data_IF_939095623795
#
_entry.id   IF_939095623795
#
_cell.length_a   1.000
_cell.length_b   1.000
_cell.length_c   1.000
_cell.angle_alpha   90.00
_cell.angle_beta   90.00
_cell.angle_gamma   90.00
#
_symmetry.space_group_name_H-M   'P 1'
#
loop_
_entity.id
_entity.type
_entity.pdbx_description
1 polymer ?
#
# COMPACT_ATOMS: atom_id res chain seq x y z
N UNK A 1 -3.00 -8.19 30.70
CA UNK A 1 -4.33 -8.24 30.32
C UNK A 1 -4.26 -9.00 29.28
N UNK A 2 -4.69 -10.00 29.14
CA UNK A 2 -4.54 -10.91 27.44
C UNK A 2 -5.46 -10.23 26.74
N UNK A 3 -5.34 -9.57 25.96
CA UNK A 3 -5.91 -9.10 24.68
C UNK A 3 -5.69 -10.54 23.77
N UNK A 4 -7.26 -10.39 23.66
CA UNK A 4 -7.84 -11.70 23.14
C UNK A 4 -7.31 -11.30 21.56
N UNK A 5 -6.47 -12.11 20.74
CA UNK A 5 -6.06 -11.72 19.60
C UNK A 5 -7.00 -12.33 18.31
N UNK A 6 -8.67 -12.75 19.24
CA UNK A 6 -9.72 -13.51 18.03
C UNK A 6 -9.79 -12.20 16.97
N UNK A 7 -9.38 -12.02 15.90
CA UNK A 7 -10.08 -11.51 14.99
C UNK A 7 -11.46 -11.21 14.57
N UNK A 8 -12.12 -9.69 14.82
CA UNK A 8 -13.38 -9.84 14.65
C UNK A 8 -13.86 -10.51 13.59
N UNK A 9 -15.13 -11.03 13.28
CA UNK A 9 -15.83 -11.49 11.77
C UNK A 9 -15.62 -10.56 10.76
N UNK A 10 -15.58 -9.64 10.66
CA UNK A 10 -15.28 -8.14 9.53
C UNK A 10 -13.79 -8.38 9.66
N UNK A 11 -12.83 -8.27 10.22
CA UNK A 11 -11.71 -8.54 10.50
C UNK A 11 -10.89 -10.15 9.21
N UNK A 12 -11.69 -10.91 9.81
CA UNK A 12 -11.73 -12.78 9.42
C UNK A 12 -12.04 -12.28 7.61
N UNK A 13 -12.94 -11.47 7.50
CA UNK A 13 -13.07 -11.56 5.93
C UNK A 13 -12.75 -10.77 5.05
N UNK A 14 -11.92 -9.62 5.84
CA UNK A 14 -10.74 -8.63 4.86
C UNK A 14 -9.68 -9.44 5.02
N UNK A 15 -9.22 -9.98 5.86
CA UNK A 15 -7.85 -11.18 5.76
C UNK A 15 -7.86 -12.26 5.14
N UNK A 16 -9.25 -13.23 4.68
CA UNK A 16 -9.90 -14.02 3.75
C UNK A 16 -9.36 -12.89 2.05
N UNK A 17 -10.11 -12.47 2.23
CA UNK A 17 -10.35 -11.20 1.30
C UNK A 17 -9.20 -11.29 -0.13
N UNK A 18 -8.17 -10.26 1.43
CA UNK A 18 -6.45 -10.02 0.83
C UNK A 18 -5.86 -11.17 0.67
N UNK A 19 -5.65 -12.37 1.62
CA UNK A 19 -5.09 -13.44 1.49
C UNK A 19 -5.79 -14.23 -0.21
N UNK A 20 -6.90 -14.31 -0.45
CA UNK A 20 -7.72 -14.93 -1.97
C UNK A 20 -6.99 -13.73 -3.40
N UNK A 21 -7.01 -12.18 -2.74
CA UNK A 21 -6.47 -11.04 -3.83
C UNK A 21 -4.59 -11.91 -4.16
N UNK A 22 -3.97 -12.01 -2.84
CA UNK A 22 -2.51 -12.47 -2.61
C UNK A 22 -2.11 -13.52 -3.60
N UNK A 23 -2.73 -14.43 -3.13
CA UNK A 23 -2.74 -15.86 -3.62
C UNK A 23 -2.93 -16.04 -5.50
N UNK A 24 -3.84 -14.98 -5.87
CA UNK A 24 -4.22 -15.08 -7.10
C UNK A 24 -3.36 -13.96 -8.02
N UNK A 25 -2.61 -12.91 -7.61
CA UNK A 25 -1.56 -12.02 -8.03
C UNK A 25 -0.52 -12.67 -7.89
N UNK A 26 -0.02 -14.07 -6.58
CA UNK A 26 1.37 -14.45 -6.81
C UNK A 26 1.30 -15.56 -7.49
N UNK A 27 0.06 -16.58 -7.91
CA UNK A 27 0.14 -17.72 -8.12
C UNK A 27 -0.77 -17.99 -9.81
N UNK A 28 -1.08 -16.89 -10.04
CA UNK A 28 -1.68 -16.14 -11.49
C UNK A 28 -0.56 -16.18 -12.44
N UNK A 29 0.44 -15.61 -12.19
CA UNK A 29 1.23 -15.38 -13.35
C UNK A 29 1.58 -16.12 -13.10
N UNK A 30 1.94 -17.72 -12.77
CA UNK A 30 2.56 -18.52 -13.23
C UNK A 30 1.57 -19.96 -13.66
N UNK A 31 0.19 -19.54 -13.69
CA UNK A 31 -0.56 -20.72 -14.27
C UNK A 31 -1.98 -20.44 -14.98
N UNK A 32 -1.56 -18.44 -15.19
CA UNK A 32 -2.38 -18.33 -16.89
C UNK A 32 -1.57 -18.02 -17.59
N UNK A 33 0.05 -17.92 -17.79
CA UNK A 33 1.35 -17.78 -18.54
C UNK A 33 1.34 -15.91 -18.81
N UNK A 34 2.05 -15.71 -20.03
CA UNK A 34 2.43 -14.60 -19.84
C UNK A 34 1.09 -13.44 -20.40
N UNK A 35 1.16 -12.40 -19.72
CA UNK A 35 0.17 -11.74 -20.17
C UNK A 35 0.42 -10.88 -21.58
N UNK A 36 1.95 -11.08 -22.29
CA UNK A 36 1.80 -10.42 -23.88
C UNK A 36 1.27 -10.67 -25.01
N UNK A 37 0.69 -11.81 -24.56
CA UNK A 37 0.81 -12.94 -25.82
C UNK A 37 0.03 -12.35 -26.40
N UNK A 38 -0.18 -11.98 -27.76
CA UNK A 38 -0.91 -11.27 -28.72
C UNK A 38 -2.07 -12.66 -29.42
N UNK A 39 -3.13 -12.50 -29.48
CA UNK A 39 -3.87 -13.27 -30.35
C UNK A 39 -4.83 -12.66 -31.31
N UNK A 40 -4.59 -11.81 -32.03
CA UNK A 40 -5.66 -11.50 -32.70
C UNK A 40 -6.80 -11.99 -33.13
N UNK A 41 -6.90 -12.84 -33.40
CA UNK A 41 -7.80 -13.53 -33.71
C UNK A 41 -9.20 -13.95 -32.82
N UNK A 42 -8.96 -13.71 -31.49
CA UNK A 42 -9.75 -13.66 -30.13
C UNK A 42 -9.62 -12.03 -29.79
N UNK A 43 -10.03 -11.12 -30.83
CA UNK A 43 -10.21 -10.23 -30.38
C UNK A 43 -11.32 -9.59 -29.55
N UNK A 44 -11.51 -8.98 -28.71
CA UNK A 44 -12.41 -8.65 -27.89
C UNK A 44 -13.40 -9.79 -27.39
N UNK A 45 -13.00 -11.22 -27.11
CA UNK A 45 -13.64 -12.59 -26.59
C UNK A 45 -14.38 -12.44 -25.46
N UNK A 46 -15.72 -12.34 -25.31
CA UNK A 46 -16.28 -12.73 -24.36
C UNK A 46 -15.74 -13.56 -23.30
N UNK A 47 -16.18 -12.92 -21.83
CA UNK A 47 -15.82 -14.75 -21.16
C UNK A 47 -16.33 -15.95 -21.19
N UNK A 48 -15.79 -16.62 -21.35
CA UNK A 48 -15.79 -18.26 -21.47
C UNK A 48 -14.77 -19.33 -20.99
N UNK A 49 -15.66 -20.46 -20.80
CA UNK A 49 -14.05 -21.55 -20.70
C UNK A 49 -13.11 -21.49 -21.03
N UNK A 50 -12.46 -20.96 -22.28
CA UNK A 50 -11.35 -20.86 -22.56
C UNK A 50 -10.46 -19.49 -22.26
N UNK A 51 -11.47 -18.33 -22.06
CA UNK A 51 -11.07 -16.66 -21.79
C UNK A 51 -12.22 -16.54 -20.80
N UNK A 52 -11.76 -17.17 -19.24
CA UNK A 52 -12.42 -16.68 -18.21
C UNK A 52 -12.95 -15.41 -17.73
N UNK A 53 -11.85 -14.34 -18.31
CA UNK A 53 -12.38 -12.61 -18.14
C UNK A 53 -12.52 -12.72 -19.61
N UNK A 54 -12.51 -13.15 -20.79
CA UNK A 54 -12.11 -12.73 -22.18
C UNK A 54 -10.57 -11.98 -21.93
N UNK A 55 -10.86 -11.31 -23.41
CA UNK A 55 -9.74 -11.44 -24.03
C UNK A 55 -9.82 -9.68 -24.09
N UNK A 56 -8.67 -8.55 -24.38
CA UNK A 56 -8.60 -7.65 -24.61
C UNK A 56 -8.70 -6.91 -26.20
N UNK A 57 -8.30 -5.88 -26.27
CA UNK A 57 -8.01 -5.49 -27.55
C UNK A 57 -7.04 -6.02 -28.71
N UNK A 58 -6.12 -6.81 -28.07
CA UNK A 58 -5.04 -7.19 -28.77
C UNK A 58 -5.08 -8.73 -28.62
N UNK A 59 -6.23 -9.30 -27.86
CA UNK A 59 -6.80 -10.86 -27.39
C UNK A 59 -5.84 -11.47 -26.45
N UNK A 60 -5.18 -10.48 -25.67
CA UNK A 60 -4.42 -10.83 -24.30
C UNK A 60 -5.44 -11.35 -23.67
N UNK A 61 -5.06 -12.24 -22.88
CA UNK A 61 -5.77 -12.75 -22.11
C UNK A 61 -5.94 -12.11 -20.64
N UNK A 62 -7.18 -11.87 -20.35
CA UNK A 62 -7.49 -10.65 -19.42
C UNK A 62 -7.23 -11.47 -17.61
N UNK A 63 -7.25 -12.36 -17.60
CA UNK A 63 -7.07 -12.93 -16.15
C UNK A 63 -5.42 -12.93 -16.41
N UNK A 64 -4.58 -13.18 -17.09
CA UNK A 64 -3.05 -13.15 -17.17
C UNK A 64 -3.18 -11.77 -17.02
N UNK A 65 -3.26 -10.94 -17.61
CA UNK A 65 -3.21 -9.51 -17.57
C UNK A 65 -3.65 -8.61 -15.84
N UNK A 66 -4.50 -9.53 -15.40
CA UNK A 66 -5.01 -9.05 -13.91
C UNK A 66 -4.18 -9.35 -12.98
N UNK A 67 -3.98 -10.93 -13.40
CA UNK A 67 -2.75 -11.40 -11.82
C UNK A 67 -1.90 -10.44 -11.99
N UNK A 68 -1.11 -9.98 -13.47
CA UNK A 68 0.49 -9.59 -13.40
C UNK A 68 0.51 -8.22 -12.64
N UNK A 69 -0.88 -7.16 -13.47
CA UNK A 69 -0.95 -6.16 -13.12
C UNK A 69 -1.57 -6.02 -11.43
N UNK A 70 -2.20 -6.79 -10.76
CA UNK A 70 -2.06 -7.04 -9.53
C UNK A 70 -1.03 -7.60 -8.53
N UNK A 71 0.06 -8.18 -9.09
CA UNK A 71 1.03 -8.53 -8.27
C UNK A 71 1.99 -7.25 -8.70
N UNK A 72 2.00 -6.45 -9.41
CA UNK A 72 2.89 -4.99 -9.81
C UNK A 72 2.48 -3.92 -9.01
N UNK A 73 1.57 -4.02 -8.64
CA UNK A 73 0.43 -2.46 -8.10
C UNK A 73 0.76 -3.04 -6.62
N UNK A 74 0.22 -3.93 -5.98
CA UNK A 74 0.19 -5.23 -4.83
C UNK A 74 1.54 -5.16 -3.75
N UNK A 75 2.74 -5.16 -4.97
CA UNK A 75 3.93 -5.82 -4.80
C UNK A 75 4.63 -4.14 -4.75
N UNK A 76 4.25 -3.23 -5.30
CA UNK A 76 5.19 -1.88 -5.41
C UNK A 76 4.53 -1.35 -4.22
N UNK A 77 2.81 -1.29 -3.93
CA UNK A 77 2.36 -0.39 -2.37
C UNK A 77 3.15 -1.51 -1.09
N UNK A 78 3.46 -2.38 -1.17
CA UNK A 78 3.80 -3.09 -0.14
C UNK A 78 5.26 -2.78 0.05
N UNK A 79 5.83 -2.70 -0.95
CA UNK A 79 7.45 -2.31 -1.15
C UNK A 79 7.44 -0.50 -0.07
N UNK A 80 6.79 0.21 -0.80
CA UNK A 80 7.02 1.65 -0.89
C UNK A 80 6.53 1.81 0.73
N UNK A 81 5.45 1.00 1.33
CA UNK A 81 4.67 1.15 2.73
C UNK A 81 6.01 0.56 3.59
N UNK A 82 6.51 -0.42 3.42
CA UNK A 82 7.18 -1.13 4.37
C UNK A 82 9.06 -0.13 4.21
N UNK A 83 8.96 0.41 3.09
CA UNK A 83 10.45 1.13 3.35
C UNK A 83 10.29 2.25 3.26
N UNK A 84 8.91 2.95 4.10
CA UNK A 84 8.55 4.15 4.59
C UNK A 84 8.43 4.38 5.71
N UNK A 85 7.58 2.60 6.42
CA UNK A 85 7.18 2.89 7.36
C UNK A 85 8.77 2.10 8.54
N UNK A 86 10.23 1.52 8.25
CA UNK A 86 10.73 1.37 8.44
C UNK A 86 11.57 2.57 9.20
N UNK A 87 12.25 3.82 8.71
CA UNK A 87 13.00 4.67 8.64
C UNK A 87 11.86 5.68 9.70
N UNK A 88 10.72 6.00 9.28
CA UNK A 88 9.39 6.68 9.73
C UNK A 88 8.94 6.11 11.42
N UNK A 89 9.23 5.24 11.41
CA UNK A 89 9.08 4.57 12.58
C UNK A 89 10.24 4.75 13.78
N UNK A 90 11.50 4.00 13.40
CA UNK A 90 12.95 4.41 13.71
C UNK A 90 13.39 5.82 13.77
N UNK A 91 12.98 6.68 13.40
CA UNK A 91 13.43 8.15 13.17
C UNK A 91 12.16 8.47 14.44
N UNK A 92 10.72 8.58 14.70
CA UNK A 92 9.70 9.03 14.77
C UNK A 92 10.08 8.03 16.46
N UNK A 93 10.75 7.19 17.04
CA UNK A 93 10.78 6.95 18.26
C UNK A 93 11.93 7.08 18.98
N UNK A 94 13.00 7.43 17.98
CA UNK A 94 14.23 8.37 18.54
C UNK A 94 14.30 9.52 18.57
N UNK A 95 13.75 10.40 17.75
CA UNK A 95 12.72 11.38 18.12
C UNK A 95 12.29 12.17 19.08
N UNK A 96 11.30 11.30 19.43
CA UNK A 96 10.47 11.15 20.70
C UNK A 96 11.11 10.95 22.16
N UNK A 97 12.47 10.03 21.84
CA UNK A 97 13.07 10.07 23.28
C UNK A 97 13.90 10.60 23.56
N UNK A 98 15.18 10.98 22.41
CA UNK A 98 15.98 12.54 22.42
C UNK A 98 15.50 13.49 22.88
N UNK A 99 14.38 14.15 22.22
CA UNK A 99 14.15 15.50 21.98
C UNK A 99 15.12 16.08 20.91
N UNK A 100 14.99 17.65 21.57
CA UNK A 100 16.15 18.23 21.68
C UNK A 100 16.45 18.85 19.80
N UNK A 101 17.61 18.96 19.46
CA UNK A 101 18.30 19.44 18.52
C UNK A 101 17.71 18.56 17.28
N UNK A 102 18.01 16.69 17.75
CA UNK A 102 17.97 15.83 16.68
C UNK A 102 15.94 15.84 16.33
N UNK A 103 15.30 15.39 17.33
CA UNK A 103 13.91 16.06 17.11
C UNK A 103 13.55 17.15 15.97
N UNK A 104 14.01 18.79 16.36
CA UNK A 104 13.72 19.32 15.38
C UNK A 104 14.47 19.36 14.00
N UNK A 105 15.42 18.43 13.76
CA UNK A 105 16.11 18.61 12.45
C UNK A 105 15.09 17.40 11.88
N UNK A 106 14.39 16.17 12.01
CA UNK A 106 13.94 15.35 11.54
C UNK A 106 12.53 15.93 11.21
N UNK A 107 11.99 17.25 12.41
CA UNK A 107 10.59 17.61 12.32
C UNK A 107 10.87 18.81 10.75
N UNK A 108 11.51 19.40 10.99
CA UNK A 108 12.25 20.23 9.71
C UNK A 108 12.27 19.67 8.08
N UNK A 109 13.07 18.54 8.30
CA UNK A 109 13.39 17.09 7.27
C UNK A 109 11.87 16.76 6.93
N UNK A 110 10.89 16.88 7.67
CA UNK A 110 9.80 15.86 7.51
C UNK A 110 8.83 17.05 6.70
N UNK A 111 8.97 18.45 7.35
CA UNK A 111 7.92 19.53 6.82
C UNK A 111 8.36 20.02 5.21
N UNK A 112 9.54 19.83 5.70
CA UNK A 112 10.04 19.96 3.68
C UNK A 112 9.59 19.15 2.89
N UNK A 113 9.37 17.52 2.96
CA UNK A 113 9.10 16.95 2.25
C UNK A 113 7.83 17.57 1.96
N UNK A 114 6.77 17.68 3.05
CA UNK A 114 5.71 17.47 3.25
C UNK A 114 5.01 19.19 2.10
N UNK A 115 5.82 20.38 2.14
CA UNK A 115 6.01 21.02 1.82
C UNK A 115 5.05 21.42 0.21
N UNK A 116 5.82 20.19 -0.67
CA UNK A 116 4.71 19.27 -1.89
C UNK A 116 3.70 18.32 -1.26
N UNK A 117 2.31 18.61 -2.08
CA UNK A 117 1.88 17.50 -2.42
C UNK A 117 2.15 16.38 -2.29
N UNK A 118 1.96 15.01 -2.05
CA UNK A 118 2.71 13.83 -1.86
C UNK A 118 2.35 13.36 -3.61
N UNK A 119 0.96 13.39 -4.26
CA UNK A 119 1.14 13.28 -5.41
C UNK A 119 1.90 14.07 -6.10
N UNK A 120 1.90 15.18 -6.09
CA UNK A 120 2.63 16.14 -7.21
C UNK A 120 4.29 16.00 -6.91
N UNK A 121 4.97 15.30 -5.36
CA UNK A 121 5.92 14.68 -5.66
C UNK A 121 6.09 13.22 -6.27
N UNK A 122 5.68 12.57 -6.37
CA UNK A 122 5.71 11.27 -6.82
C UNK A 122 5.85 11.38 -8.26
N UNK A 123 4.84 12.36 -8.83
CA UNK A 123 4.94 13.15 -10.08
C UNK A 123 5.94 13.71 -10.70
N UNK A 124 6.37 14.16 -10.28
CA UNK A 124 8.11 15.25 -10.42
C UNK A 124 9.21 13.87 -10.44
N UNK A 125 9.10 13.08 -9.30
CA UNK A 125 10.26 12.12 -9.71
C UNK A 125 9.59 10.92 -11.16
N UNK A 126 8.34 10.54 -11.24
CA UNK A 126 8.08 10.11 -12.46
C UNK A 126 7.94 10.79 -13.59
N UNK A 127 8.76 11.93 -13.63
CA UNK A 127 9.02 12.38 -15.04
C UNK A 127 10.69 12.28 -14.93
N UNK A 128 11.23 12.13 -14.51
CA UNK A 128 12.63 11.94 -14.23
C UNK A 128 13.22 11.11 -15.08
N UNK A 129 12.58 9.43 -15.02
CA UNK A 129 12.57 8.53 -15.93
C UNK A 129 10.93 7.60 -16.02
N UNK A 130 10.29 8.11 -17.11
CA UNK A 130 8.92 7.89 -17.69
C UNK A 130 9.32 6.63 -17.43
N UNK A 131 7.54 5.87 -17.48
CA UNK A 131 7.92 3.92 -17.16
C UNK A 131 8.78 3.47 -16.54
N UNK A 132 9.40 4.05 -15.85
CA UNK A 132 10.15 3.13 -14.69
C UNK A 132 9.80 3.23 -13.47
N UNK A 133 9.57 1.87 -12.87
CA UNK A 133 9.35 1.92 -11.16
C UNK A 133 9.57 2.07 -10.55
N UNK A 134 11.20 2.88 -10.45
CA UNK A 134 12.05 3.34 -9.41
C UNK A 134 11.45 5.10 -8.65
N UNK A 135 10.58 5.70 -10.28
CA UNK A 135 10.40 7.01 -9.59
C UNK A 135 9.28 6.61 -8.83
N UNK A 136 8.22 6.27 -9.26
CA UNK A 136 6.95 5.60 -8.35
C UNK A 136 7.35 5.30 -6.94
N UNK A 137 8.20 4.48 -7.08
CA UNK A 137 8.50 3.51 -5.36
C UNK A 137 9.21 4.83 -4.64
N UNK A 138 10.32 5.45 -5.14
CA UNK A 138 10.86 6.15 -4.03
C UNK A 138 9.66 7.67 -4.15
N UNK A 139 9.03 7.60 -4.63
CA UNK A 139 7.95 9.10 -4.18
C UNK A 139 7.50 8.81 -3.84
N UNK A 140 6.36 7.25 -3.40
CA UNK A 140 5.77 6.92 -2.56
C UNK A 140 6.25 6.55 -1.09
N UNK A 141 7.44 6.00 -0.97
CA UNK A 141 8.29 5.81 -0.14
C UNK A 141 8.31 7.19 0.79
N UNK A 142 8.94 8.30 -0.32
CA UNK A 142 9.02 9.45 0.54
C UNK A 142 8.52 10.38 0.59
N UNK A 143 7.15 10.12 0.02
CA UNK A 143 5.82 10.40 0.71
C UNK A 143 5.13 10.04 2.08
N UNK A 144 5.16 9.11 2.18
CA UNK A 144 4.73 8.18 3.10
C UNK A 144 5.82 7.65 4.39
N UNK A 145 6.67 8.07 4.51
CA UNK A 145 7.56 7.97 5.46
C UNK A 145 7.99 9.07 6.37
N UNK A 146 6.86 10.44 6.37
CA UNK A 146 6.67 11.70 7.34
C UNK A 146 5.15 11.11 7.62
N UNK A 147 4.28 10.74 7.55
CA UNK A 147 3.22 9.70 8.26
C UNK A 147 3.43 9.07 9.07
N UNK A 148 4.40 8.01 8.66
CA UNK A 148 4.93 7.10 9.58
C UNK A 148 5.73 7.89 11.29
N UNK A 149 6.67 8.89 10.95
CA UNK A 149 7.25 9.48 11.51
C UNK A 149 6.70 10.35 12.36
N UNK A 150 5.82 11.13 12.08
CA UNK A 150 5.04 12.52 12.67
C UNK A 150 4.00 11.25 13.89
N UNK A 151 3.33 10.34 13.33
CA UNK A 151 2.40 9.71 13.93
C UNK A 151 3.53 9.04 15.28
N UNK A 152 4.16 8.28 14.68
CA UNK A 152 4.89 7.73 15.38
C UNK A 152 5.55 8.34 16.99
N UNK A 153 6.27 9.15 16.34
CA UNK A 153 6.64 10.28 17.68
C UNK A 153 5.93 10.98 18.29
N UNK A 154 4.80 10.89 17.77
CA UNK A 154 3.57 11.58 18.53
C UNK A 154 3.17 10.54 19.40
N UNK A 155 2.83 9.36 19.17
CA UNK A 155 2.31 8.28 19.81
C UNK A 155 3.57 7.72 21.40
N UNK A 156 4.70 7.74 20.77
CA UNK A 156 6.07 7.55 21.27
C UNK A 156 6.43 8.59 22.63
N UNK A 157 6.07 10.06 22.06
CA UNK A 157 6.47 10.92 23.52
C UNK A 157 4.72 11.17 24.14
N UNK A 158 3.53 10.36 24.02
CA UNK A 158 2.95 10.40 25.17
C UNK A 158 2.90 9.24 25.63
N UNK A 159 3.30 8.33 25.33
CA UNK A 159 3.64 6.90 25.92
C UNK A 159 5.40 6.73 27.29
N UNK A 160 5.76 7.55 26.25
CA UNK A 160 7.21 7.70 27.33
C UNK A 160 7.06 8.73 28.24
N UNK A 161 5.83 9.80 28.71
CA UNK A 161 5.50 10.59 28.97
C UNK A 161 4.69 10.08 30.56
N UNK A 162 4.48 8.61 30.50
CA UNK A 162 3.18 7.74 30.89
C UNK A 162 3.80 7.90 32.42
N UNK A 163 2.71 7.59 33.66
CA UNK A 163 3.47 7.25 34.81
C UNK A 163 4.20 6.05 34.80
N UNK A 164 3.70 4.95 34.18
CA UNK A 164 4.33 3.74 33.62
C UNK A 164 5.63 3.54 33.32
N UNK A 165 6.15 4.19 32.70
CA UNK A 165 7.68 4.06 32.19
C UNK A 165 7.92 4.77 33.29
N UNK A 166 7.92 5.80 33.64
CA UNK A 166 8.01 6.88 35.15
C UNK A 166 8.67 5.86 35.97
N UNK A 167 7.62 5.21 36.66
CA UNK A 167 7.80 3.68 37.26
C UNK A 167 9.00 2.87 37.01
N UNK A 168 8.67 2.64 35.69
CA UNK A 168 10.07 1.72 35.62
C UNK A 168 11.11 2.37 35.10
N UNK A 169 11.43 3.40 34.77
CA UNK A 169 12.87 3.98 34.81
C UNK A 169 12.84 4.42 36.24
N UNK A 170 12.81 4.68 37.29
CA UNK A 170 12.96 4.39 38.90
C UNK A 170 13.10 3.24 39.50
N UNK A 171 12.67 2.01 38.90
CA UNK A 171 13.20 1.19 39.44
C UNK A 171 14.28 0.46 37.99
N UNK A 172 15.02 1.31 37.82
CA UNK A 172 16.40 1.34 37.00
C UNK A 172 16.52 0.13 35.79
N UNK A 173 15.29 0.09 34.85
CA UNK A 173 14.91 -0.22 33.84
C UNK A 173 15.61 0.09 32.30
N UNK A 174 16.21 -0.14 31.49
CA UNK A 174 17.18 0.68 30.63
C UNK A 174 16.01 0.95 29.19
N UNK A 175 16.20 1.69 29.04
CA UNK A 175 15.91 2.13 27.20
C UNK A 175 15.41 1.17 26.65
N UNK A 176 16.01 -0.14 26.21
CA UNK A 176 15.90 -0.85 25.34
C UNK A 176 14.57 -1.60 25.81
N UNK A 177 14.38 -2.12 26.95
CA UNK A 177 13.03 -2.61 28.11
C UNK A 177 12.19 -2.04 27.96
N UNK A 178 12.02 -0.25 28.45
CA UNK A 178 11.16 0.84 27.85
C UNK A 178 11.12 0.54 26.23
N UNK A 179 11.36 0.53 25.69
CA UNK A 179 10.97 0.72 24.00
C UNK A 179 9.60 -0.98 23.97
N UNK A 180 10.13 -1.72 24.06
CA UNK A 180 9.77 -2.90 23.82
C UNK A 180 8.67 -3.28 24.78
N UNK A 181 8.83 -2.93 26.37
CA UNK A 181 7.52 -3.20 27.00
C UNK A 181 6.53 -2.39 27.37
N UNK A 182 7.17 -0.85 27.08
CA UNK A 182 5.47 -0.17 27.15
C UNK A 182 5.71 0.95 25.50
N UNK A 183 6.63 0.70 24.46
CA UNK A 183 6.25 1.77 23.59
C UNK A 183 6.09 1.06 22.21
N UNK A 184 6.47 -0.25 22.05
CA UNK A 184 6.18 -1.06 21.30
C UNK A 184 4.71 -1.79 20.96
N UNK A 185 4.44 -2.13 21.99
CA UNK A 185 3.19 -2.87 22.14
C UNK A 185 1.93 -1.83 22.09
N UNK A 186 2.11 -0.75 23.05
CA UNK A 186 0.75 0.17 22.05
C UNK A 186 0.94 0.98 20.50
N UNK A 187 2.29 1.12 20.48
CA UNK A 187 2.32 1.26 18.68
C UNK A 187 1.94 0.22 17.91
N UNK A 188 2.03 -0.69 18.39
CA UNK A 188 1.70 -1.98 16.98
C UNK A 188 0.05 -1.62 16.06
N UNK A 189 -1.13 -1.56 17.13
CA UNK A 189 -2.15 -2.02 16.65
C UNK A 189 -2.31 0.06 15.59
N UNK A 190 -1.66 1.09 15.84
CA UNK A 190 -1.46 2.24 15.31
C UNK A 190 -0.36 1.73 13.99
N UNK A 191 -0.19 1.10 14.29
CA UNK A 191 1.07 0.50 12.60
C UNK A 191 0.50 -0.07 12.02
N UNK A 192 -0.14 -0.71 12.08
CA UNK A 192 -1.41 -1.95 11.43
C UNK A 192 -2.25 -1.12 10.84
N UNK A 193 -3.31 -0.13 11.52
CA UNK A 193 -3.86 0.67 11.07
C UNK A 193 -3.34 1.64 9.80
N UNK A 194 -2.25 2.46 10.13
CA UNK A 194 -1.23 3.16 9.18
C UNK A 194 -0.96 2.58 7.65
N UNK A 195 -0.39 1.37 8.30
CA UNK A 195 -0.10 -0.02 7.16
C UNK A 195 -1.29 -0.31 6.27
N UNK A 196 -1.90 -0.11 6.50
CA UNK A 196 -3.73 -0.37 5.78
C UNK A 196 -3.94 0.82 5.10
N UNK A 197 -4.03 2.04 5.84
CA UNK A 197 -4.09 3.25 4.87
C UNK A 197 -3.27 3.29 3.79
N UNK A 198 -1.71 3.48 4.09
CA UNK A 198 -0.76 3.84 3.25
C UNK A 198 -0.74 2.66 2.26
N UNK A 199 -1.10 1.03 2.47
CA UNK A 199 -1.17 0.23 1.31
C UNK A 199 -2.72 0.67 0.18
N UNK A 200 -3.55 0.96 1.02
CA UNK A 200 -4.87 1.54 0.05
C UNK A 200 -4.40 3.45 -0.37
N UNK A 201 -3.64 3.78 -0.08
CA UNK A 201 -3.66 5.13 -0.71
C UNK A 201 -2.61 4.82 -1.58
N UNK A 202 -1.02 3.84 -1.45
CA UNK A 202 0.24 3.40 -2.58
C UNK A 202 -1.31 2.66 -3.96
N UNK A 203 -2.08 1.93 -3.94
CA UNK A 203 -2.16 1.19 -4.65
C UNK A 203 -3.29 2.50 -5.64
N UNK A 204 -3.77 3.55 -4.89
CA UNK A 204 -4.95 4.05 -5.57
C UNK A 204 -4.06 5.24 -5.95
N UNK A 205 -3.12 5.76 -5.52
CA UNK A 205 -2.02 6.58 -6.33
C UNK A 205 -1.67 5.87 -7.51
N UNK A 206 -1.22 4.97 -7.25
CA UNK A 206 -0.23 4.08 -8.51
C UNK A 206 -1.59 4.10 -9.77
N UNK A 207 -2.61 3.73 -9.25
CA UNK A 207 -3.56 3.61 -10.21
C UNK A 207 -4.22 5.13 -10.73
N UNK A 208 -4.23 6.03 -9.97
CA UNK A 208 -4.42 7.52 -10.42
C UNK A 208 -3.28 7.69 -11.47
N UNK A 209 -1.90 7.68 -11.18
CA UNK A 209 -0.76 8.31 -11.89
C UNK A 209 -1.06 7.13 -13.17
N UNK A 210 -1.39 6.07 -13.05
CA UNK A 210 -1.55 4.50 -14.63
C UNK A 210 -2.24 5.63 -15.17
N UNK A 211 -3.64 6.09 -14.83
CA UNK A 211 -4.83 6.44 -15.79
C UNK A 211 -4.70 7.50 -16.56
N UNK A 212 -3.54 8.83 -15.20
CA UNK A 212 -3.10 9.83 -16.38
C UNK A 212 -1.89 9.96 -17.02
N UNK A 213 -1.35 8.05 -17.13
CA UNK A 213 -0.41 7.96 -18.44
C UNK A 213 1.00 8.12 -17.83
N UNK A 214 0.93 8.45 -16.65
CA UNK A 214 2.63 8.80 -16.05
C UNK A 214 2.97 7.69 -15.22
N UNK A 215 1.87 6.56 -15.19
CA UNK A 215 2.61 5.08 -14.68
C UNK A 215 3.46 4.21 -15.08
N UNK A 216 3.39 3.23 -15.21
CA UNK A 216 3.99 2.60 -15.64
C UNK A 216 3.81 1.96 -17.08
N UNK A 217 4.44 1.93 -18.44
CA UNK A 217 4.29 2.29 -19.44
C UNK A 217 3.94 0.86 -19.92
N UNK A 218 2.84 0.21 -20.77
CA UNK A 218 3.07 -1.18 -21.87
C UNK A 218 3.93 -1.68 -22.43
N UNK A 219 4.39 -3.02 -22.45
CA UNK A 219 3.16 -3.80 -22.19
C UNK A 219 3.33 -4.41 -21.10
N UNK A 220 4.23 -3.87 -19.56
CA UNK A 220 3.64 -4.07 -18.74
C UNK A 220 1.94 -3.75 -18.01
N UNK A 221 1.51 -5.04 -17.29
CA UNK A 221 0.20 -4.39 -17.06
C UNK A 221 0.19 -3.68 -15.89
N UNK A 222 -0.47 -2.70 -15.78
CA UNK A 222 -0.74 -1.86 -14.10
C UNK A 222 -2.37 -1.79 -14.13
N UNK A 223 -2.30 -1.74 -12.92
CA UNK A 223 -4.04 -1.76 -12.86
C UNK A 223 -4.93 -0.41 -13.14
N UNK A 224 -4.34 0.74 -13.28
CA UNK A 224 -4.57 2.41 -14.09
C UNK A 224 -4.04 2.33 -15.20
N UNK A 225 -3.50 1.69 -15.63
CA UNK A 225 -3.10 1.78 -17.58
C UNK A 225 -4.34 0.97 -17.73
N UNK A 226 -4.17 -0.47 -17.41
CA UNK A 226 -5.08 -0.69 -17.80
C UNK A 226 -6.72 -0.30 -18.15
N UNK A 227 -6.86 0.38 -17.25
CA UNK A 227 -8.14 1.45 -16.99
C UNK A 227 -8.62 1.95 -18.12
N UNK A 228 -7.64 2.87 -18.54
CA UNK A 228 -7.30 4.10 -19.83
C UNK A 228 -6.99 3.06 -20.87
N UNK A 229 -6.56 2.07 -20.99
CA UNK A 229 -6.06 1.23 -22.60
C UNK A 229 -7.95 0.33 -22.59
N UNK A 230 -8.31 0.18 -21.49
CA UNK A 230 -9.39 -0.51 -21.87
C UNK A 230 -11.04 0.56 -21.81
N UNK A 231 -10.63 1.63 -21.58
CA UNK A 231 -11.67 2.63 -21.61
C UNK A 231 -12.24 2.98 -23.33
N UNK A 232 -11.45 2.80 -24.12
CA UNK A 232 -12.39 2.83 -25.64
C UNK A 232 -13.11 1.94 -26.04
N UNK A 233 -13.27 1.03 -25.04
CA UNK A 233 -13.94 -1.02 -25.65
C UNK A 233 -15.02 -0.46 -24.97
N UNK A 234 -15.65 0.30 -23.74
CA UNK A 234 -16.48 -0.14 -22.55
C UNK A 234 -18.06 -0.15 -22.81
N UNK A 235 -18.23 0.04 -24.07
CA UNK A 235 -19.67 0.09 -24.79
C UNK A 235 -19.45 -1.59 -25.60
N UNK A 236 -18.59 -1.72 -25.74
CA UNK A 236 -18.58 -3.12 -26.77
C UNK A 236 -18.17 -4.23 -26.43
N UNK A 237 -16.92 -4.28 -24.53
CA UNK A 237 -16.74 -5.18 -23.67
C UNK A 237 -16.67 -4.52 -22.28
N UNK A 238 -17.75 -4.52 -21.60
CA UNK A 238 -17.78 -3.80 -20.44
C UNK A 238 -17.41 -4.67 -19.10
N UNK A 239 -17.14 -5.38 -19.37
CA UNK A 239 -16.64 -6.57 -18.43
C UNK A 239 -14.57 -6.64 -18.33
N UNK A 240 -14.33 -5.73 -19.39
CA UNK A 240 -12.46 -5.27 -19.22
C UNK A 240 -12.42 -4.60 -18.73
N UNK A 241 -13.20 -3.50 -18.43
CA UNK A 241 -12.98 -2.45 -17.55
C UNK A 241 -13.54 -2.68 -16.12
N UNK A 242 -14.88 -3.38 -15.86
CA UNK A 242 -14.91 -3.90 -14.85
C UNK A 242 -14.30 -4.73 -13.83
N UNK A 243 -13.04 -5.56 -14.54
CA UNK A 243 -12.38 -6.45 -13.75
C UNK A 243 -11.09 -5.85 -13.33
N UNK A 244 -9.98 -4.82 -13.82
CA UNK A 244 -9.31 -3.85 -12.79
C UNK A 244 -10.11 -2.99 -11.89
N UNK A 245 -10.88 -2.69 -12.08
CA UNK A 245 -11.61 -1.90 -11.02
C UNK A 245 -12.39 -2.79 -10.23
N UNK A 246 -13.02 -3.78 -9.69
CA UNK A 246 -13.20 -5.14 -8.98
C UNK A 246 -11.68 -5.50 -8.02
N UNK A 247 -10.86 -5.76 -9.01
CA UNK A 247 -9.66 -6.01 -8.29
C UNK A 247 -9.10 -5.30 -7.09
N UNK A 248 -8.98 -4.12 -8.22
CA UNK A 248 -8.68 -2.70 -7.14
C UNK A 248 -9.79 -2.40 -5.60
N UNK A 249 -10.72 -2.30 -5.96
CA UNK A 249 -11.70 -1.86 -4.95
C UNK A 249 -12.56 -3.31 -3.89
N UNK A 250 -12.07 -4.50 -4.32
CA UNK A 250 -12.14 -5.53 -3.46
C UNK A 250 -10.79 -5.45 -2.50
N UNK A 251 -9.47 -4.96 -3.12
CA UNK A 251 -8.25 -4.84 -2.09
C UNK A 251 -8.48 -3.58 -1.67
N UNK A 252 -9.37 -2.25 -1.76
CA UNK A 252 -9.35 -0.93 -0.88
C UNK A 252 -10.27 -1.85 0.34
N UNK A 253 -11.63 -2.74 -0.09
CA UNK A 253 -12.30 -3.21 0.90
C UNK A 253 -11.64 -4.18 1.77
N UNK A 254 -10.80 -5.17 1.48
CA UNK A 254 -10.12 -6.44 2.08
C UNK A 254 -9.31 -5.06 3.29
N UNK A 255 -8.13 -4.12 2.56
CA UNK A 255 -7.75 -2.84 3.80
C UNK A 255 -8.15 -2.56 4.33
N UNK A 256 -9.71 -2.05 4.17
CA UNK A 256 -10.67 -0.95 5.10
C UNK A 256 -11.12 -2.30 6.30
N UNK A 257 -11.61 -3.24 5.95
CA UNK A 257 -12.48 -4.38 6.82
C UNK A 257 -11.13 -5.29 7.57
N UNK A 258 -9.67 -4.96 7.53
CA UNK A 258 -8.85 -5.97 8.24
C UNK A 258 -8.02 -4.73 9.85
N UNK A 259 -8.70 -3.64 9.12
CA UNK A 259 -8.26 -2.50 10.39
C UNK A 259 -8.75 -2.75 11.81
N UNK A 260 -7.95 -2.61 12.96
CA UNK A 260 -8.89 -2.96 14.40
C UNK A 260 -9.66 -1.66 14.52
N UNK A 261 -10.52 -2.08 15.03
CA UNK A 261 -12.09 -1.46 15.23
C UNK A 261 -11.15 -0.27 16.83
N UNK A 262 -11.02 1.02 16.41
CA UNK A 262 -10.88 1.51 17.85
C UNK A 262 -12.06 1.66 18.59
N UNK A 263 -12.03 0.80 19.84
CA UNK A 263 -13.26 1.15 20.71
C UNK A 263 -13.32 2.39 21.14
N UNK A 264 -14.63 2.42 20.51
CA UNK A 264 -14.85 3.87 21.03
C UNK A 264 -14.87 4.09 22.70
N UNK A 265 -14.21 4.59 23.30
CA UNK A 265 -14.56 4.59 24.47
C UNK A 265 -14.78 5.92 25.20
#
# INVERSE_FOLDING_TARGET
MNVDLALTRRQRIGAALLVAIALFCAAGPALVGDPRVLDLMNFLSAPGLEHWLGTDHLGRSMVARLAHAGQLSLGLAALSVLSAAIPGVLLGIVAAWRGGWLERACVVLADSVLALPGLLLVLLLATLAPGAFWPLYLGLALAFWVEYFRVVRASARSILASPAVEASRLLGFGSFYLVRSHVWPELRPVLLTLASFGMAAAVLAMAALGFVGVGIKPPRPELGVMMIELLPYYQEAPWLIAAPVLLLTLTLLGLVLIRPQEAVA
#
